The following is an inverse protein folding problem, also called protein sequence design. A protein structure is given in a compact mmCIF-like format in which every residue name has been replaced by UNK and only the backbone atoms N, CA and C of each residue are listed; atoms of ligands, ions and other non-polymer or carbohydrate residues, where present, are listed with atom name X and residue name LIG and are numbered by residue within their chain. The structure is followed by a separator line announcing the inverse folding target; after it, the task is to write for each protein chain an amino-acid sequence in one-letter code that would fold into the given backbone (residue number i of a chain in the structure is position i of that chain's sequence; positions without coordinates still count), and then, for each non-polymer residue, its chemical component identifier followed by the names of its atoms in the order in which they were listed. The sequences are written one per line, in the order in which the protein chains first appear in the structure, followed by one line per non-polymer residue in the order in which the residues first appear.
data_IF_612873899285
#
_entry.id   IF_612873899285
#
_cell.length_a   1.000
_cell.length_b   1.000
_cell.length_c   1.000
_cell.angle_alpha   90.00
_cell.angle_beta   90.00
_cell.angle_gamma   90.00
#
_symmetry.space_group_name_H-M   'P 1'
#
loop_
_entity.id
_entity.type
_entity.pdbx_description
1 polymer ?
#
# COMPACT_ATOMS: atom_id res chain seq x y z
N UNK A 1 27.54 8.33 26.76
CA UNK A 1 26.78 9.86 26.71
C UNK A 1 25.88 9.50 25.67
N UNK A 2 24.65 9.80 26.22
CA UNK A 2 23.04 9.81 25.39
C UNK A 2 22.32 9.65 27.00
N UNK A 3 22.16 11.10 27.36
CA UNK A 3 21.04 11.97 27.71
C UNK A 3 19.90 11.33 27.59
N UNK A 4 19.00 10.93 28.98
CA UNK A 4 17.44 11.06 29.01
C UNK A 4 16.97 10.77 28.09
N UNK A 5 17.09 9.92 27.34
CA UNK A 5 15.89 9.56 26.27
C UNK A 5 14.78 8.45 26.81
N UNK A 6 13.44 9.25 27.01
CA UNK A 6 12.22 8.65 26.97
C UNK A 6 11.76 7.72 26.55
N UNK A 7 12.41 7.00 26.55
CA UNK A 7 11.51 5.65 25.20
C UNK A 7 10.10 5.72 25.91
N UNK A 8 9.26 6.64 25.27
CA UNK A 8 7.76 6.49 25.17
C UNK A 8 6.50 5.40 24.58
N UNK A 9 7.27 4.23 23.80
CA UNK A 9 6.65 3.12 22.75
C UNK A 9 7.01 3.51 21.52
N UNK A 10 7.05 2.07 20.95
CA UNK A 10 7.22 1.50 19.72
C UNK A 10 5.88 1.88 18.84
N UNK A 11 5.84 2.73 17.97
CA UNK A 11 4.62 2.82 17.29
C UNK A 11 4.34 1.39 16.03
N UNK A 12 3.42 0.31 16.13
CA UNK A 12 3.13 -0.31 14.94
C UNK A 12 1.82 -0.18 14.39
N UNK A 13 1.82 -0.05 13.25
CA UNK A 13 0.70 -0.36 12.31
C UNK A 13 -0.17 -1.67 12.94
N UNK A 14 -1.66 -1.52 12.82
CA UNK A 14 -2.24 -2.53 13.28
C UNK A 14 -2.07 -3.61 12.26
N UNK A 15 -1.91 -3.33 11.29
CA UNK A 15 -1.99 -4.86 9.72
C UNK A 15 -0.97 -5.49 10.02
N UNK A 16 0.58 -4.60 11.05
CA UNK A 16 1.67 -5.93 10.99
C UNK A 16 1.64 -6.23 12.37
N UNK A 17 0.56 -5.37 13.28
CA UNK A 17 0.77 -5.91 14.85
C UNK A 17 0.15 -7.51 14.58
N UNK A 18 -1.15 -7.01 14.07
CA UNK A 18 -2.24 -8.47 14.09
C UNK A 18 -1.83 -9.41 12.70
N UNK A 19 -1.12 -8.90 12.10
CA UNK A 19 -0.36 -10.46 11.28
C UNK A 19 -0.19 -11.61 11.60
N UNK A 20 -0.81 -12.46 10.90
CA UNK A 20 -0.48 -13.57 11.57
C UNK A 20 0.24 -14.31 10.75
N UNK A 21 1.46 -13.60 9.16
CA UNK A 21 1.80 -14.10 8.24
C UNK A 21 3.32 -13.66 9.04
N UNK A 22 3.24 -12.45 9.95
CA UNK A 22 4.91 -12.55 10.09
C UNK A 22 4.81 -12.88 11.53
N UNK A 23 6.46 -13.30 11.88
CA UNK A 23 6.76 -13.47 13.43
C UNK A 23 7.20 -11.88 14.21
N UNK A 24 6.99 -12.28 15.20
CA UNK A 24 7.48 -10.78 16.42
C UNK A 24 8.51 -10.52 15.86
N UNK A 25 9.70 -10.68 15.04
CA UNK A 25 11.03 -10.24 14.80
C UNK A 25 10.86 -9.59 13.54
N UNK A 26 9.94 -10.26 12.52
CA UNK A 26 9.48 -9.62 11.48
C UNK A 26 8.75 -8.20 11.57
N UNK A 27 7.92 -8.29 12.57
CA UNK A 27 7.17 -7.03 12.52
C UNK A 27 7.97 -5.81 13.05
N UNK A 28 9.23 -5.96 14.17
CA UNK A 28 10.07 -5.26 14.65
C UNK A 28 11.40 -4.92 13.65
N UNK A 29 11.66 -5.54 12.84
CA UNK A 29 12.71 -5.31 11.82
C UNK A 29 11.85 -4.52 10.59
N UNK A 30 10.41 -4.61 10.56
CA UNK A 30 9.81 -4.16 9.41
C UNK A 30 9.50 -2.35 10.29
N UNK A 31 9.34 -2.51 11.37
CA UNK A 31 9.15 -0.78 12.25
C UNK A 31 10.07 -0.31 11.90
N UNK A 32 11.45 -0.52 12.20
CA UNK A 32 12.78 -0.54 12.27
C UNK A 32 13.22 0.01 10.45
N UNK A 33 13.11 -1.22 9.84
CA UNK A 33 12.92 -0.35 8.24
C UNK A 33 12.24 0.54 8.08
N UNK A 34 11.34 0.52 7.87
CA UNK A 34 10.25 1.84 7.99
C UNK A 34 10.49 3.13 9.01
N UNK A 35 11.21 3.00 10.04
CA UNK A 35 12.03 4.49 10.57
C UNK A 35 12.79 5.05 9.92
N UNK A 36 13.82 4.13 9.07
CA UNK A 36 14.80 4.37 8.46
C UNK A 36 14.56 4.48 7.18
N UNK A 37 13.17 4.62 6.23
CA UNK A 37 12.80 4.20 4.92
C UNK A 37 12.13 5.63 4.73
N UNK A 38 13.00 6.75 4.30
CA UNK A 38 12.91 7.86 3.92
C UNK A 38 12.71 7.81 2.50
N UNK A 39 12.83 9.15 2.11
CA UNK A 39 13.20 9.37 0.49
C UNK A 39 13.46 9.09 -0.43
N UNK A 40 14.56 8.67 -0.23
CA UNK A 40 15.18 7.90 -0.82
C UNK A 40 15.92 6.65 -0.48
N UNK A 41 14.95 6.17 0.49
CA UNK A 41 15.12 4.64 0.87
C UNK A 41 16.11 4.00 2.10
N UNK A 42 15.78 3.30 2.71
CA UNK A 42 16.89 2.50 3.77
C UNK A 42 17.70 2.16 3.35
N UNK A 43 19.33 3.05 3.75
CA UNK A 43 20.55 2.42 3.44
C UNK A 43 20.93 1.23 4.11
N UNK A 44 20.25 0.96 5.59
CA UNK A 44 20.87 0.40 6.71
C UNK A 44 21.37 -1.04 6.14
N UNK A 45 22.84 -1.57 6.54
CA UNK A 45 23.83 -2.77 6.17
C UNK A 45 23.10 -3.70 7.21
N UNK A 46 23.07 -4.88 6.57
CA UNK A 46 23.05 -5.90 7.42
C UNK A 46 23.99 -5.77 9.00
N UNK A 47 25.49 -5.12 8.66
CA UNK A 47 25.49 -5.32 10.39
C UNK A 47 25.06 -4.40 10.96
N UNK A 48 24.32 -3.26 10.46
CA UNK A 48 23.63 -1.87 11.25
C UNK A 48 22.12 -3.23 12.29
N UNK A 49 21.97 -3.70 11.21
CA UNK A 49 21.22 -4.36 11.86
C UNK A 49 21.07 -5.65 12.88
N UNK A 50 22.08 -6.42 12.75
CA UNK A 50 22.69 -7.58 13.56
C UNK A 50 23.16 -6.98 14.56
N UNK A 51 23.64 -5.78 14.74
CA UNK A 51 24.28 -4.95 15.95
C UNK A 51 22.82 -4.16 16.75
N UNK A 52 22.06 -3.96 16.29
CA UNK A 52 20.55 -3.17 16.49
C UNK A 52 19.80 -4.55 17.52
N UNK A 53 19.75 -5.16 16.41
CA UNK A 53 19.10 -6.79 17.04
C UNK A 53 19.47 -7.96 17.84
N UNK A 54 20.66 -7.59 17.81
CA UNK A 54 21.81 -8.48 18.39
C UNK A 54 21.84 -9.58 18.06
N UNK A 55 21.58 -10.02 16.52
CA UNK A 55 21.23 -11.65 15.73
C UNK A 55 22.86 -11.15 15.06
N UNK A 56 22.95 -12.94 14.56
CA UNK A 56 23.80 -12.66 13.43
C UNK A 56 23.54 -11.92 12.03
N UNK A 57 24.91 -11.87 11.36
CA UNK A 57 24.16 -11.08 10.00
C UNK A 57 23.14 -12.05 9.13
N UNK A 58 23.66 -13.33 9.28
CA UNK A 58 22.90 -14.51 8.37
C UNK A 58 21.06 -14.17 8.81
N UNK A 59 21.21 -14.20 9.90
CA UNK A 59 20.04 -14.24 10.54
C UNK A 59 19.39 -13.31 10.11
N UNK A 60 19.61 -11.54 10.16
CA UNK A 60 19.10 -9.87 9.28
C UNK A 60 19.22 -10.82 8.00
N UNK A 61 19.89 -11.42 6.58
CA UNK A 61 19.97 -11.76 5.71
C UNK A 61 18.78 -12.44 5.67
N UNK A 62 17.97 -13.76 6.54
CA UNK A 62 17.13 -14.05 6.27
C UNK A 62 15.98 -14.07 7.06
N UNK A 63 15.92 -13.25 7.80
CA UNK A 63 14.75 -11.92 8.21
C UNK A 63 13.97 -11.13 6.90
N UNK A 64 15.34 -10.69 6.25
CA UNK A 64 14.90 -9.15 5.17
C UNK A 64 14.39 -10.12 4.23
N UNK A 65 15.07 -11.03 3.53
CA UNK A 65 14.43 -11.90 2.54
C UNK A 65 13.00 -12.63 2.65
N UNK A 66 12.90 -12.83 4.43
CA UNK A 66 11.19 -13.39 4.26
C UNK A 66 10.47 -12.29 4.27
N UNK A 67 10.71 -11.22 4.42
CA UNK A 67 9.69 -9.64 4.19
C UNK A 67 9.44 -9.44 2.77
N UNK A 68 11.07 -9.55 2.18
CA UNK A 68 10.56 -9.22 0.54
C UNK A 68 9.65 -10.49 0.09
N UNK A 69 9.75 -11.66 0.33
CA UNK A 69 9.02 -13.08 -0.21
C UNK A 69 7.39 -12.42 -0.02
N UNK A 70 7.59 -12.32 1.57
CA UNK A 70 6.26 -11.52 2.12
C UNK A 70 5.67 -10.64 1.40
N UNK A 71 6.56 -9.40 0.26
CA UNK A 71 6.04 -8.27 -0.25
C UNK A 71 6.04 -7.32 0.85
N UNK A 72 6.26 -7.09 2.39
CA UNK A 72 5.98 -6.20 2.90
C UNK A 72 7.08 -5.10 2.81
N UNK A 73 8.47 -5.26 2.13
CA UNK A 73 9.59 -4.46 2.04
C UNK A 73 9.90 -5.10 0.47
N UNK A 74 10.83 -3.84 -0.37
CA UNK A 74 11.63 -4.09 -1.56
C UNK A 74 13.09 -4.21 -1.44
N UNK A 75 13.91 -4.52 -1.80
CA UNK A 75 15.25 -4.62 -1.92
C UNK A 75 15.66 -3.84 -3.32
N UNK A 76 16.41 -2.92 -3.28
CA UNK A 76 17.13 -2.11 -4.71
C UNK A 76 18.67 -2.85 -4.42
N UNK A 77 19.26 -3.00 -5.44
CA UNK A 77 21.07 -2.99 -5.81
C UNK A 77 20.99 -1.52 -6.80
N UNK A 78 21.93 -0.73 -6.04
CA UNK A 78 22.15 0.14 -7.06
C UNK A 78 23.41 -0.16 -7.27
N UNK A 79 24.46 -0.39 -8.65
CA UNK A 79 25.65 -0.89 -9.01
C UNK A 79 26.34 0.81 -9.42
N UNK A 80 27.37 0.57 -9.35
CA UNK A 80 28.57 1.75 -9.46
C UNK A 80 28.89 1.59 -11.60
N UNK A 81 28.24 3.22 -11.77
CA UNK A 81 28.15 3.15 -13.20
C UNK A 81 29.27 2.55 -14.27
N UNK A 82 29.06 2.23 -15.03
CA UNK A 82 29.76 0.88 -16.16
C UNK A 82 30.41 -0.22 -15.39
N UNK A 83 30.24 -0.83 -14.16
CA UNK A 83 30.62 -1.53 -13.63
C UNK A 83 29.48 -2.44 -12.53
N UNK A 84 29.87 -4.19 -12.65
CA UNK A 84 29.10 -4.87 -11.73
C UNK A 84 29.31 -4.62 -10.20
N UNK A 85 30.07 -3.86 -9.75
CA UNK A 85 30.10 -3.13 -8.24
C UNK A 85 29.08 -3.26 -7.87
N UNK A 86 28.54 -3.51 -6.83
CA UNK A 86 27.78 -3.15 -5.37
C UNK A 86 27.72 -1.85 -5.10
N UNK A 87 27.27 -0.59 -5.29
CA UNK A 87 27.48 0.60 -4.67
C UNK A 87 26.85 0.55 -3.12
N UNK A 88 24.93 0.70 -3.72
CA UNK A 88 25.03 0.20 -2.54
C UNK A 88 23.09 -0.72 -2.43
N UNK A 89 22.43 -1.19 -1.33
CA UNK A 89 21.35 -1.70 -0.84
C UNK A 89 20.33 -0.68 -0.48
N UNK A 90 19.17 -0.77 -1.33
CA UNK A 90 18.19 0.29 -0.60
C UNK A 90 16.81 -0.64 -0.25
N UNK A 91 16.89 -0.57 0.94
CA UNK A 91 15.48 -0.79 1.12
C UNK A 91 13.80 -0.12 1.17
N UNK A 92 12.97 -0.46 0.92
CA UNK A 92 11.79 0.34 0.83
C UNK A 92 10.31 -0.25 1.07
N UNK A 93 9.47 0.13 2.11
CA UNK A 93 8.35 -0.34 2.50
C UNK A 93 7.88 -0.28 1.38
N UNK A 94 6.97 -1.86 1.20
CA UNK A 94 5.76 -1.96 0.01
C UNK A 94 4.84 -2.06 0.49
N UNK A 95 4.75 -1.99 2.00
CA UNK A 95 3.37 -2.28 2.49
C UNK A 95 2.54 -0.66 2.97
N UNK A 96 1.60 -1.12 2.20
CA UNK A 96 0.52 0.36 2.61
C UNK A 96 -0.25 -0.31 2.92
N UNK A 97 -0.73 0.03 4.51
CA UNK A 97 -1.44 -0.66 5.74
C UNK A 97 -2.78 0.10 4.67
N UNK A 98 -3.87 -0.75 4.90
CA UNK A 98 -5.44 -0.55 4.38
C UNK A 98 -5.54 0.38 5.40
N UNK A 99 -5.80 1.42 5.09
CA UNK A 99 -6.57 2.92 6.18
C UNK A 99 -7.76 2.22 5.95
N UNK A 100 -8.63 1.24 6.88
CA UNK A 100 -9.49 1.08 7.31
C UNK A 100 -9.87 2.33 8.07
N UNK A 101 -10.58 3.32 7.85
CA UNK A 101 -11.06 4.25 8.52
C UNK A 101 -11.31 4.11 9.44
N UNK A 102 -11.12 3.67 10.73
CA UNK A 102 -11.92 2.73 12.52
C UNK A 102 -13.19 4.14 12.77
N UNK A 103 -14.11 3.63 11.88
CA UNK A 103 -15.59 4.28 13.11
C UNK A 103 -15.25 4.40 14.37
N UNK A 104 -14.31 5.47 14.68
CA UNK A 104 -14.26 5.48 16.27
C UNK A 104 -15.35 6.57 16.38
N UNK A 105 -16.70 6.30 17.01
CA UNK A 105 -17.79 6.89 17.52
C UNK A 105 -16.94 7.81 17.99
N UNK A 106 -17.63 9.46 18.04
CA UNK A 106 -18.00 10.76 18.56
C UNK A 106 -17.25 11.47 18.69
N UNK A 107 -17.45 12.82 17.14
CA UNK A 107 -17.44 14.33 17.44
C UNK A 107 -16.47 14.73 18.41
N UNK A 108 -15.78 15.90 18.09
CA UNK A 108 -16.41 17.13 17.63
C UNK A 108 -14.85 18.24 17.10
N UNK A 109 -14.73 18.95 16.25
CA UNK A 109 -14.22 20.59 16.27
C UNK A 109 -12.77 20.07 15.66
N UNK A 110 -12.54 19.64 14.33
CA UNK A 110 -11.27 20.29 13.76
C UNK A 110 -11.76 21.25 12.56
N UNK A 111 -11.80 22.25 12.34
CA UNK A 111 -11.94 23.17 11.23
C UNK A 111 -10.88 22.81 9.77
N UNK A 112 -11.80 22.28 8.67
CA UNK A 112 -11.51 21.78 7.65
C UNK A 112 -10.60 23.19 7.12
N UNK A 113 -9.09 22.48 7.01
CA UNK A 113 -8.53 23.15 5.94
C UNK A 113 -7.83 22.58 5.25
N UNK A 114 -8.67 22.21 3.62
CA UNK A 114 -8.34 21.35 2.68
C UNK A 114 -6.87 21.20 2.33
N UNK A 115 -6.19 20.43 2.34
CA UNK A 115 -4.63 20.56 2.10
C UNK A 115 -5.11 19.04 1.55
N UNK A 116 -5.13 17.99 0.94
CA UNK A 116 -5.52 16.74 0.24
C UNK A 116 -5.08 16.49 -1.66
N UNK A 117 -4.50 18.13 -1.40
CA UNK A 117 -3.81 18.15 -3.13
C UNK A 117 -2.53 18.26 -3.12
N UNK A 118 -1.49 16.90 -3.47
CA UNK A 118 -0.25 17.07 -3.87
C UNK A 118 0.85 16.25 -3.32
N UNK A 119 0.03 14.87 -3.27
CA UNK A 119 0.94 13.76 -2.91
C UNK A 119 0.73 12.46 -3.97
N UNK A 120 0.62 13.08 -5.33
CA UNK A 120 0.17 11.42 -6.38
C UNK A 120 1.10 12.40 -7.70
N UNK A 121 2.17 12.93 -7.44
CA UNK A 121 3.07 13.14 -8.84
C UNK A 121 4.92 12.90 -8.53
N UNK A 122 5.47 12.21 -8.89
CA UNK A 122 5.55 11.09 -10.29
C UNK A 122 7.04 10.00 -10.28
N UNK A 123 7.19 8.98 -10.96
CA UNK A 123 7.87 8.94 -11.85
C UNK A 123 7.63 7.96 -12.76
N UNK A 124 7.10 7.37 -14.18
CA UNK A 124 8.22 7.26 -15.26
C UNK A 124 7.38 6.81 -16.39
N UNK A 125 7.79 7.68 -17.62
CA UNK A 125 7.23 7.37 -18.75
C UNK A 125 6.33 6.42 -19.26
N UNK A 126 5.50 6.38 -19.13
CA UNK A 126 4.30 5.77 -20.55
C UNK A 126 2.79 6.58 -19.35
N UNK A 127 2.15 7.13 -20.61
CA UNK A 127 1.56 7.93 -20.66
C UNK A 127 0.04 6.68 -19.84
N UNK A 128 0.20 6.15 -18.32
CA UNK A 128 -0.79 5.74 -18.00
C UNK A 128 -1.66 6.79 -17.07
N UNK A 129 -2.91 6.95 -17.95
CA UNK A 129 -4.22 7.35 -17.06
C UNK A 129 -4.26 7.61 -15.77
N UNK A 130 -4.33 8.34 -15.21
CA UNK A 130 -4.77 8.66 -13.43
C UNK A 130 -6.01 8.06 -13.55
N UNK A 131 -6.16 6.80 -12.26
CA UNK A 131 -7.25 6.47 -11.95
C UNK A 131 -9.01 7.47 -11.55
N UNK A 132 -8.21 8.53 -11.87
CA UNK A 132 -9.62 9.43 -11.85
C UNK A 132 -9.88 9.72 -13.31
N UNK A 133 -8.96 10.04 -14.08
CA UNK A 133 -9.58 9.92 -15.69
C UNK A 133 -9.70 8.88 -16.05
N UNK A 134 -9.27 7.39 -15.44
CA UNK A 134 -9.77 6.19 -15.92
C UNK A 134 -11.73 6.29 -15.77
N UNK A 135 -11.65 6.58 -14.15
CA UNK A 135 -13.12 6.56 -13.92
C UNK A 135 -13.89 7.21 -14.84
N UNK A 136 -13.56 8.82 -15.07
CA UNK A 136 -14.49 9.36 -15.59
C UNK A 136 -14.52 8.85 -17.14
N UNK A 137 -13.73 8.55 -17.61
CA UNK A 137 -14.27 7.85 -19.13
C UNK A 137 -14.46 6.56 -19.36
N UNK A 138 -14.50 5.66 -18.07
CA UNK A 138 -15.30 4.27 -17.78
C UNK A 138 -16.50 4.95 -18.00
N UNK A 139 -17.07 5.76 -16.96
CA UNK A 139 -18.25 6.32 -16.42
C UNK A 139 -18.87 6.80 -17.80
N UNK A 140 -18.47 7.66 -18.14
CA UNK A 140 -19.25 8.41 -19.94
C UNK A 140 -19.31 7.22 -21.24
N UNK A 141 -18.26 6.30 -20.90
CA UNK A 141 -18.44 5.17 -22.16
C UNK A 141 -19.35 3.92 -21.82
N UNK A 142 -19.29 3.18 -20.15
CA UNK A 142 -20.22 2.72 -19.83
C UNK A 142 -21.63 2.91 -18.92
N UNK A 143 -21.95 3.99 -19.13
CA UNK A 143 -23.37 4.53 -18.18
C UNK A 143 -24.47 3.66 -18.65
N UNK A 144 -25.62 3.31 -18.06
CA UNK A 144 -26.43 2.54 -18.15
C UNK A 144 -26.21 1.34 -18.88
N UNK A 145 -25.03 0.64 -19.27
CA UNK A 145 -24.34 -0.84 -19.89
C UNK A 145 -24.53 -1.68 -19.08
N UNK A 146 -24.73 -2.83 -18.73
CA UNK A 146 -24.32 -3.72 -18.16
C UNK A 146 -22.32 -4.04 -17.96
N UNK A 147 -21.95 -4.21 -17.22
CA UNK A 147 -20.07 -4.45 -16.92
C UNK A 147 -20.40 -5.94 -16.44
N UNK A 148 -18.83 -6.44 -16.17
CA UNK A 148 -19.01 -7.30 -15.20
C UNK A 148 -17.59 -7.15 -14.87
N UNK A 149 -17.50 -8.14 -13.51
CA UNK A 149 -16.26 -8.36 -12.60
C UNK A 149 -16.11 -9.37 -12.33
N UNK A 150 -14.74 -10.06 -12.42
CA UNK A 150 -14.40 -11.34 -12.30
C UNK A 150 -14.65 -11.95 -10.67
N UNK A 151 -15.43 -12.34 -10.03
CA UNK A 151 -15.65 -12.72 -8.87
C UNK A 151 -15.73 -11.51 -7.61
N UNK A 152 -16.34 -10.30 -7.88
CA UNK A 152 -16.96 -9.64 -7.13
C UNK A 152 -18.22 -8.94 -7.54
N UNK A 153 -18.21 -9.39 -6.27
CA UNK A 153 -20.04 -9.76 -6.02
C UNK A 153 -20.82 -11.31 -5.76
N UNK A 154 -20.21 -11.63 -5.35
CA UNK A 154 -20.24 -13.50 -4.24
C UNK A 154 -20.57 -14.16 -5.39
N UNK A 155 -20.82 -14.01 -7.00
CA UNK A 155 -20.91 -15.13 -7.88
C UNK A 155 -19.85 -14.57 -9.10
N UNK A 156 -19.88 -15.36 -9.77
CA UNK A 156 -18.35 -15.53 -11.07
C UNK A 156 -18.76 -14.33 -12.16
N UNK A 157 -19.67 -13.69 -12.55
CA UNK A 157 -20.97 -13.34 -13.26
C UNK A 157 -21.69 -12.03 -12.78
N UNK A 158 -21.28 -11.71 -11.77
CA UNK A 158 -22.37 -10.34 -11.66
C UNK A 158 -22.37 -9.53 -12.31
N UNK A 159 -23.26 -9.00 -12.60
CA UNK A 159 -23.66 -7.74 -13.78
C UNK A 159 -23.87 -6.47 -12.91
N UNK A 160 -22.68 -5.23 -13.63
CA UNK A 160 -23.44 -4.38 -12.67
C UNK A 160 -23.53 -3.27 -13.46
N UNK A 161 -24.59 -2.03 -12.95
CA UNK A 161 -24.72 -1.06 -13.96
C UNK A 161 -24.19 0.33 -13.40
N UNK A 162 -23.75 1.15 -14.33
CA UNK A 162 -23.59 2.72 -14.04
C UNK A 162 -24.85 3.58 -14.09
N UNK A 163 -25.71 3.87 -12.79
CA UNK A 163 -26.86 4.40 -12.94
C UNK A 163 -26.59 6.34 -13.12
N UNK A 164 -27.40 6.80 -13.47
CA UNK A 164 -27.30 8.34 -13.81
C UNK A 164 -27.09 9.24 -13.05
N UNK A 165 -27.13 8.72 -11.55
CA UNK A 165 -26.21 9.42 -10.70
C UNK A 165 -24.70 8.89 -10.45
N UNK A 166 -23.92 8.29 -11.23
CA UNK A 166 -22.56 7.77 -11.38
C UNK A 166 -22.28 6.91 -10.24
N UNK A 167 -22.87 6.05 -9.71
CA UNK A 167 -23.47 5.00 -8.91
C UNK A 167 -23.49 3.60 -9.20
N UNK A 168 -22.36 2.44 -8.55
CA UNK A 168 -22.52 1.37 -9.36
C UNK A 168 -23.91 0.88 -8.65
N UNK A 169 -24.78 0.16 -9.37
CA UNK A 169 -25.51 -1.01 -9.11
C UNK A 169 -25.36 -2.55 -9.41
N UNK A 170 -25.48 -3.39 -8.08
CA UNK A 170 -25.42 -4.47 -8.39
C UNK A 170 -27.07 -5.13 -9.01
N UNK A 171 -27.02 -5.73 -9.89
CA UNK A 171 -28.51 -6.23 -11.00
C UNK A 171 -28.28 -7.64 -10.45
N UNK A 172 -27.98 -8.22 -9.82
CA UNK A 172 -28.63 -9.77 -9.21
C UNK A 172 -29.18 -8.97 -7.22
N UNK A 173 -28.20 -8.44 -6.69
CA UNK A 173 -28.45 -8.23 -5.34
C UNK A 173 -29.41 -7.13 -5.35
N UNK A 174 -30.22 -6.07 -6.26
CA UNK A 174 -30.64 -5.08 -6.87
C UNK A 174 -30.31 -4.02 -5.33
N UNK A 175 -29.04 -3.75 -5.31
CA UNK A 175 -28.67 -3.12 -4.58
C UNK A 175 -27.47 -1.70 -5.11
N UNK A 176 -27.66 -0.59 -4.83
CA UNK A 176 -26.27 0.60 -4.84
C UNK A 176 -25.45 -0.16 -3.92
N UNK A 177 -24.07 -0.05 -4.42
CA UNK A 177 -22.72 -0.55 -3.81
C UNK A 177 -22.70 0.86 -2.78
N UNK A 178 -22.03 0.31 -1.73
CA UNK A 178 -21.79 1.36 -0.98
C UNK A 178 -20.25 1.80 -1.52
N UNK A 179 -19.90 2.91 -1.05
CA UNK A 179 -18.76 3.65 -1.70
C UNK A 179 -17.15 2.38 -1.35
N UNK A 180 -17.07 1.24 -0.47
CA UNK A 180 -15.93 0.71 -0.48
C UNK A 180 -15.83 -0.92 -1.70
N UNK A 181 -17.38 -1.20 -1.59
CA UNK A 181 -17.85 -2.42 -2.54
C UNK A 181 -17.74 -1.44 -4.14
N UNK A 182 -17.88 -0.29 -4.32
CA UNK A 182 -17.87 0.41 -5.40
C UNK A 182 -16.31 0.78 -6.12
N UNK A 183 -15.51 0.98 -4.87
CA UNK A 183 -14.21 1.35 -4.79
C UNK A 183 -13.22 -0.20 -5.05
N UNK A 184 -13.28 -1.23 -4.78
CA UNK A 184 -12.99 -2.52 -5.20
C UNK A 184 -13.59 -2.69 -6.85
N UNK A 185 -15.07 -2.50 -7.20
CA UNK A 185 -15.11 -2.53 -8.45
C UNK A 185 -14.40 -1.94 -9.28
N UNK A 186 -14.31 -0.50 -8.94
CA UNK A 186 -13.34 0.76 -10.11
C UNK A 186 -11.86 0.42 -9.70
N UNK A 187 -11.32 -0.41 -9.04
CA UNK A 187 -9.80 -0.87 -8.45
C UNK A 187 -9.58 -2.21 -9.33
N UNK A 188 -10.74 -3.00 -9.79
CA UNK A 188 -10.67 -4.05 -10.31
C UNK A 188 -10.38 -3.65 -12.26
N UNK A 189 -11.51 -2.82 -12.59
CA UNK A 189 -11.63 -2.23 -13.82
C UNK A 189 -10.41 -1.59 -14.12
N UNK A 190 -9.84 -1.17 -13.51
CA UNK A 190 -8.73 -0.29 -13.70
C UNK A 190 -7.41 -1.02 -13.89
N UNK A 191 -7.26 -1.80 -13.14
CA UNK A 191 -5.80 -3.65 -12.94
C UNK A 191 -6.46 -3.45 -14.57
N UNK A 192 -7.31 -4.42 -14.88
CA UNK A 192 -8.12 -4.81 -15.76
C UNK A 192 -7.38 -4.09 -17.37
N UNK A 193 -7.71 -2.83 -17.32
CA UNK A 193 -7.74 -1.68 -18.22
C UNK A 193 -5.63 -1.55 -19.03
N UNK A 194 -5.12 -1.96 -18.08
CA UNK A 194 -3.37 -2.19 -18.12
C UNK A 194 -2.74 -2.65 -18.30
N UNK A 195 -3.62 -4.26 -18.85
CA UNK A 195 -3.09 -5.70 -19.45
C UNK A 195 -3.43 -5.43 -20.80
#
# INVERSE_FOLDING_TARGET
MDKDRRFEGIWIPKEIWLSNELTTQEKIFFVEIKSLDNKDGCFASNGYFADFFKISKTRVSLVIKSLIEKRYIKSTIVYKEGTKQILKRVLNVSFTPSITKVKDPIEEKLKDNNTLNNIFNNTTTLRRETFKAFKERFIKDNSNNKFYTRGIGWETYTAFIINEERLIFNTVSHKILDKNEAFEVWKYLYKESIV
#
